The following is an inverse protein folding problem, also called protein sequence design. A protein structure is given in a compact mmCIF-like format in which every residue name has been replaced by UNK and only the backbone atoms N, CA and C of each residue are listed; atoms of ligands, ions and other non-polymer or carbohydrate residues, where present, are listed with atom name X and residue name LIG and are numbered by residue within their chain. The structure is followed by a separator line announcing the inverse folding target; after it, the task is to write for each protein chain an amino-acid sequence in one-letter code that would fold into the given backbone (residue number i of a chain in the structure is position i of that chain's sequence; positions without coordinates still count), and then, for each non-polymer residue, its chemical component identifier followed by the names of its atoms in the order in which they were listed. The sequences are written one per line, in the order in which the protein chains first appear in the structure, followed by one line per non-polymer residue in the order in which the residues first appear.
data_IF_687151781453
#
_entry.id   IF_687151781453
#
_cell.length_a   1.000
_cell.length_b   1.000
_cell.length_c   1.000
_cell.angle_alpha   90.00
_cell.angle_beta   90.00
_cell.angle_gamma   90.00
#
_symmetry.space_group_name_H-M   'P 1'
#
loop_
_entity.id
_entity.type
_entity.pdbx_description
1 polymer ?
#
# COMPACT_ATOMS: atom_id res chain seq x y z
N UNK A 1 22.56 49.23 5.58
CA UNK A 1 21.33 48.92 4.49
C UNK A 1 21.68 47.67 4.38
N UNK A 2 22.98 47.26 3.68
CA UNK A 2 23.11 45.72 2.49
C UNK A 2 23.45 44.96 3.88
N UNK A 3 24.08 44.58 4.64
CA UNK A 3 23.46 44.06 6.21
C UNK A 3 22.34 43.57 6.13
N UNK A 4 21.52 44.23 6.47
CA UNK A 4 19.82 44.36 7.13
C UNK A 4 18.89 44.03 5.75
N UNK A 5 19.47 43.81 4.44
CA UNK A 5 18.97 43.86 3.15
C UNK A 5 19.30 41.98 3.25
N UNK A 6 20.68 41.47 3.50
CA UNK A 6 20.80 40.39 3.29
C UNK A 6 20.21 39.35 4.47
N UNK A 7 19.79 39.66 5.73
CA UNK A 7 19.11 39.00 6.82
C UNK A 7 17.58 38.51 5.67
N UNK A 8 17.27 40.06 5.52
CA UNK A 8 15.73 39.39 5.20
C UNK A 8 15.88 38.72 3.78
N UNK A 9 16.52 38.69 3.04
CA UNK A 9 16.58 37.39 1.31
C UNK A 9 16.91 36.42 2.23
N UNK A 10 18.04 36.25 2.92
CA UNK A 10 18.35 35.09 3.47
C UNK A 10 17.06 34.54 4.57
N UNK A 11 16.31 35.48 5.42
CA UNK A 11 15.10 34.80 5.84
C UNK A 11 14.22 34.27 4.90
N UNK A 12 13.81 34.55 3.50
CA UNK A 12 12.93 34.53 2.86
C UNK A 12 13.40 33.13 2.03
N UNK A 13 14.33 32.76 1.72
CA UNK A 13 14.84 32.02 1.48
C UNK A 13 14.95 30.27 2.50
N UNK A 14 15.24 30.55 3.07
CA UNK A 14 14.92 29.85 4.20
C UNK A 14 13.36 29.37 4.66
N UNK A 15 12.68 30.15 4.65
CA UNK A 15 11.38 29.44 4.80
C UNK A 15 10.98 29.20 3.59
N UNK A 16 11.17 28.98 2.27
CA UNK A 16 11.17 28.70 1.04
C UNK A 16 11.18 27.31 1.00
N UNK A 17 12.57 27.22 1.49
CA UNK A 17 13.47 25.90 1.94
C UNK A 17 12.95 25.34 2.56
N UNK A 18 11.84 25.68 3.94
CA UNK A 18 11.41 24.73 5.25
C UNK A 18 9.74 24.71 4.22
N UNK A 19 9.54 25.19 3.33
CA UNK A 19 8.16 24.73 2.82
C UNK A 19 8.31 23.74 1.74
N UNK A 20 9.39 24.17 1.20
CA UNK A 20 9.49 22.97 0.17
C UNK A 20 9.87 21.63 0.71
N UNK A 21 10.93 21.27 1.84
CA UNK A 21 11.14 20.06 2.34
C UNK A 21 9.42 19.49 3.29
N UNK A 22 9.59 20.46 4.26
CA UNK A 22 7.60 20.21 4.76
C UNK A 22 7.01 19.54 3.61
N UNK A 23 6.10 20.35 2.34
CA UNK A 23 5.29 20.31 2.06
C UNK A 23 5.57 18.79 0.76
N UNK A 24 6.87 18.66 0.64
CA UNK A 24 7.60 17.54 -0.11
C UNK A 24 7.14 16.04 0.41
N UNK A 25 7.78 16.26 2.04
CA UNK A 25 7.48 14.90 3.02
C UNK A 25 6.03 14.02 2.75
N UNK A 26 5.08 15.31 2.96
CA UNK A 26 3.62 15.30 3.01
C UNK A 26 2.78 14.92 1.50
N UNK A 27 3.22 15.39 0.85
CA UNK A 27 3.12 14.59 -0.78
C UNK A 27 3.45 13.42 -0.97
N UNK A 28 4.83 13.23 -1.14
CA UNK A 28 5.24 11.67 -1.14
C UNK A 28 4.64 10.61 0.22
N UNK A 29 4.19 11.02 1.43
CA UNK A 29 3.09 10.41 2.20
C UNK A 29 2.11 9.88 1.78
N UNK A 30 1.35 10.99 0.61
CA UNK A 30 -0.11 11.17 0.48
C UNK A 30 0.00 10.41 -0.81
N UNK A 31 1.31 10.41 -1.49
CA UNK A 31 0.91 9.74 -3.01
C UNK A 31 0.55 8.41 -2.90
N UNK A 32 -0.65 8.39 -3.67
CA UNK A 32 -0.69 6.77 -4.36
C UNK A 32 -0.08 6.02 -5.23
N UNK A 33 0.73 5.33 -4.67
CA UNK A 33 2.15 4.59 -4.95
C UNK A 33 1.92 3.54 -6.61
N UNK A 34 0.01 3.20 -6.37
CA UNK A 34 0.05 2.12 -7.43
C UNK A 34 -0.28 3.37 -8.47
N UNK A 35 -0.68 3.95 -8.69
CA UNK A 35 -1.42 4.97 -9.95
C UNK A 35 -0.04 5.38 -9.71
N UNK A 36 0.66 5.70 -9.49
CA UNK A 36 1.58 6.35 -9.88
C UNK A 36 2.68 5.32 -10.96
N UNK A 37 2.42 3.92 -10.39
CA UNK A 37 3.14 3.19 -11.11
C UNK A 37 2.18 2.61 -12.25
N UNK A 38 1.38 2.43 -12.14
CA UNK A 38 0.51 2.38 -13.52
C UNK A 38 0.29 3.69 -14.25
N UNK A 39 0.68 4.86 -14.43
CA UNK A 39 0.35 6.38 -14.86
C UNK A 39 2.11 6.11 -15.04
N UNK A 40 2.98 5.59 -15.03
CA UNK A 40 4.79 5.29 -14.76
C UNK A 40 5.01 5.62 -16.80
N UNK A 41 4.92 6.70 -17.14
CA UNK A 41 5.42 7.24 -18.33
C UNK A 41 6.90 7.18 -18.69
N UNK A 42 7.37 6.49 -19.17
CA UNK A 42 8.93 6.13 -18.85
C UNK A 42 9.67 7.91 -18.98
N UNK A 43 10.42 8.52 -18.01
CA UNK A 43 11.10 9.12 -18.44
C UNK A 43 11.86 9.42 -16.80
N UNK A 44 12.80 10.35 -16.82
CA UNK A 44 13.51 10.51 -16.05
C UNK A 44 13.04 11.00 -14.50
N UNK A 45 11.97 11.84 -14.63
CA UNK A 45 11.33 12.09 -13.47
C UNK A 45 10.74 10.40 -12.70
N UNK A 46 10.05 9.76 -13.65
CA UNK A 46 9.90 8.21 -12.73
C UNK A 46 11.05 7.92 -12.35
N UNK A 47 12.15 7.47 -12.64
CA UNK A 47 13.04 6.79 -12.32
C UNK A 47 13.70 7.57 -11.01
N UNK A 48 13.74 9.13 -10.88
CA UNK A 48 14.42 9.68 -9.55
C UNK A 48 13.36 9.39 -8.33
N UNK A 49 11.59 9.50 -8.81
CA UNK A 49 10.60 8.63 -7.77
C UNK A 49 10.81 7.02 -7.62
N UNK A 50 11.22 6.47 -8.53
CA UNK A 50 10.99 5.26 -8.17
C UNK A 50 12.08 4.80 -7.11
N UNK A 51 13.24 5.84 -6.82
CA UNK A 51 14.46 5.53 -6.32
C UNK A 51 13.89 6.08 -4.90
N UNK A 52 13.02 7.11 -4.74
CA UNK A 52 12.32 7.59 -2.97
C UNK A 52 12.02 6.22 -2.91
N UNK A 53 10.56 6.02 -3.71
CA UNK A 53 9.86 5.26 -3.24
C UNK A 53 10.09 3.81 -3.14
N UNK A 54 11.42 3.16 -3.54
CA UNK A 54 12.21 1.94 -3.18
C UNK A 54 12.75 2.29 -1.51
N UNK A 55 13.06 3.21 -0.62
CA UNK A 55 13.61 3.94 0.28
C UNK A 55 12.94 4.62 0.86
N UNK A 56 11.84 4.69 1.24
CA UNK A 56 10.60 5.66 1.88
C UNK A 56 11.15 6.39 3.17
N UNK A 57 11.47 5.42 4.21
CA UNK A 57 12.13 5.58 5.42
C UNK A 57 13.06 6.24 5.26
N UNK A 58 14.34 6.63 4.07
CA UNK A 58 15.52 7.20 4.27
C UNK A 58 14.94 8.46 3.45
N UNK A 59 14.03 8.90 2.61
CA UNK A 59 13.83 9.86 1.52
C UNK A 59 13.41 10.78 2.87
N UNK A 60 12.03 9.77 3.90
CA UNK A 60 11.47 11.09 4.75
C UNK A 60 12.37 11.67 5.81
N UNK A 61 13.17 10.24 6.33
CA UNK A 61 14.36 11.24 7.08
C UNK A 61 15.20 12.47 6.38
N UNK A 62 15.94 12.37 5.16
CA UNK A 62 16.31 13.00 4.70
C UNK A 62 15.32 14.86 4.37
N UNK A 63 14.47 14.21 4.05
CA UNK A 63 13.42 15.87 4.04
C UNK A 63 13.06 16.23 5.11
N UNK A 64 12.85 15.32 6.56
CA UNK A 64 13.19 16.15 7.52
C UNK A 64 14.50 16.77 8.38
N UNK A 65 15.12 16.01 7.85
CA UNK A 65 16.36 17.17 8.18
C UNK A 65 17.12 18.13 7.56
N UNK A 66 16.39 18.27 6.04
CA UNK A 66 16.62 19.27 5.43
C UNK A 66 15.76 20.34 6.06
N UNK A 67 14.36 20.24 6.71
CA UNK A 67 13.00 20.62 7.13
C UNK A 67 14.02 21.80 8.56
N UNK A 68 14.42 20.48 9.50
CA UNK A 68 15.14 20.78 10.76
C UNK A 68 16.67 21.85 10.43
N UNK A 69 16.99 21.58 9.65
CA UNK A 69 18.10 22.86 9.17
C UNK A 69 17.41 24.34 8.91
N UNK A 70 16.46 24.15 7.75
CA UNK A 70 16.09 24.91 7.48
C UNK A 70 15.37 25.92 8.62
N UNK A 71 14.78 25.71 9.34
CA UNK A 71 13.99 25.78 10.27
C UNK A 71 15.23 26.94 11.72
N UNK A 72 15.96 25.77 12.07
CA UNK A 72 17.50 26.21 12.63
C UNK A 72 17.64 27.50 12.31
N UNK A 73 18.10 27.61 10.76
CA UNK A 73 18.75 28.97 10.73
C UNK A 73 17.63 29.81 10.25
N UNK A 74 16.52 29.86 10.41
CA UNK A 74 15.22 30.66 10.18
C UNK A 74 15.54 31.45 11.72
N UNK A 75 15.04 30.63 13.12
CA UNK A 75 14.87 31.10 14.14
C UNK A 75 16.19 31.62 14.25
N UNK A 76 17.41 31.73 13.70
CA UNK A 76 18.57 32.57 13.87
C UNK A 76 17.89 33.51 13.45
N UNK A 77 18.03 33.82 12.48
CA UNK A 77 17.63 34.90 11.32
C UNK A 77 16.35 36.22 12.03
N UNK A 78 15.40 35.43 12.27
CA UNK A 78 13.99 35.59 12.97
C UNK A 78 14.81 36.54 14.60
N UNK A 79 15.69 35.59 15.54
CA UNK A 79 15.94 36.06 16.27
C UNK A 79 16.77 37.69 16.27
N UNK A 80 17.66 37.86 15.34
CA UNK A 80 18.29 39.25 14.72
C UNK A 80 16.83 40.42 14.49
N UNK A 81 16.02 40.03 13.80
CA UNK A 81 15.44 40.79 12.98
C UNK A 81 14.07 41.02 14.24
N UNK A 82 13.59 40.21 15.38
CA UNK A 82 12.61 40.78 16.16
C UNK A 82 13.40 41.28 17.28
N UNK A 83 14.37 41.01 17.94
CA UNK A 83 15.72 41.66 18.62
C UNK A 83 15.88 42.54 18.59
N UNK A 84 15.92 42.97 17.40
CA UNK A 84 16.58 44.49 16.71
C UNK A 84 15.74 45.67 16.25
N UNK A 85 14.92 44.81 16.14
CA UNK A 85 13.71 46.21 15.19
C UNK A 85 12.24 46.31 15.73
N UNK A 86 11.67 45.31 16.19
CA UNK A 86 10.22 44.94 16.81
C UNK A 86 9.87 44.89 18.21
N UNK A 87 11.18 44.54 18.83
CA UNK A 87 10.59 44.05 20.48
C UNK A 87 11.68 45.38 20.89
N UNK A 88 12.66 45.90 20.18
CA UNK A 88 13.92 46.96 21.16
C UNK A 88 12.93 48.18 22.05
N UNK A 89 13.31 48.29 22.78
CA UNK A 89 12.80 48.97 23.78
C UNK A 89 11.18 48.99 24.37
N UNK A 90 10.14 48.05 23.88
CA UNK A 90 8.66 47.68 24.25
C UNK A 90 9.03 46.82 25.80
N UNK A 91 9.82 45.85 25.87
CA UNK A 91 10.02 44.48 27.08
C UNK A 91 11.55 45.03 27.49
N UNK A 92 11.59 45.80 28.73
CA UNK A 92 13.16 45.57 29.89
C UNK A 92 13.77 44.16 29.96
N UNK A 93 12.74 43.49 30.34
CA UNK A 93 12.80 42.11 30.87
C UNK A 93 13.59 41.09 29.68
N UNK A 94 14.77 41.05 29.59
CA UNK A 94 15.52 39.91 28.63
C UNK A 94 14.87 39.09 28.32
N UNK A 95 14.21 37.78 29.45
CA UNK A 95 13.53 36.60 29.89
C UNK A 95 12.08 36.86 28.95
N UNK A 96 11.59 37.85 28.77
CA UNK A 96 10.56 37.84 28.73
C UNK A 96 10.48 38.22 26.98
N UNK A 97 11.46 39.47 26.50
CA UNK A 97 11.80 39.58 25.46
C UNK A 97 12.36 38.20 24.44
N UNK A 98 13.19 37.39 25.12
CA UNK A 98 13.59 36.14 24.06
C UNK A 98 12.69 35.14 23.58
N UNK A 99 11.36 35.53 25.05
CA UNK A 99 10.02 34.26 24.90
C UNK A 99 9.16 34.88 23.99
N UNK A 100 8.47 36.17 23.80
CA UNK A 100 8.09 36.83 22.65
C UNK A 100 8.60 36.59 21.56
N UNK A 101 9.96 36.68 21.39
CA UNK A 101 10.49 36.76 20.19
C UNK A 101 10.33 35.30 19.23
N UNK A 102 10.50 34.42 20.40
CA UNK A 102 10.37 32.58 20.02
C UNK A 102 8.73 32.48 19.50
N UNK A 103 7.95 32.84 21.06
CA UNK A 103 6.02 32.51 20.02
C UNK A 103 6.18 33.00 19.12
N UNK A 104 6.38 34.34 18.75
CA UNK A 104 6.00 35.33 17.32
C UNK A 104 6.75 34.24 16.32
N UNK A 105 8.11 34.30 16.26
CA UNK A 105 8.97 33.44 15.08
C UNK A 105 8.11 32.08 14.85
N UNK A 106 7.86 31.32 15.98
CA UNK A 106 7.06 29.80 15.59
C UNK A 106 5.60 30.02 15.14
N UNK A 107 5.34 30.89 15.63
CA UNK A 107 3.83 31.49 14.38
C UNK A 107 3.98 31.34 13.44
N UNK A 108 4.52 32.68 12.69
CA UNK A 108 5.63 32.56 11.65
C UNK A 108 5.58 31.26 10.59
N UNK A 109 6.70 31.02 11.02
CA UNK A 109 7.11 29.57 10.74
C UNK A 109 5.77 28.46 10.23
N UNK A 110 5.21 28.19 11.90
CA UNK A 110 4.22 27.17 11.72
C UNK A 110 3.21 27.09 10.71
N UNK A 111 2.84 29.06 10.48
CA UNK A 111 1.75 29.02 9.01
C UNK A 111 2.30 28.93 7.94
N UNK A 112 3.55 29.51 7.69
CA UNK A 112 4.21 29.86 6.31
C UNK A 112 5.01 28.33 6.06
N UNK A 113 5.82 28.13 6.85
CA UNK A 113 6.67 27.03 6.56
C UNK A 113 6.23 25.85 6.55
N UNK A 114 5.22 25.55 7.14
CA UNK A 114 4.64 23.34 7.64
C UNK A 114 3.20 23.66 7.17
N UNK A 115 2.33 24.44 7.87
CA UNK A 115 0.59 24.39 7.48
C UNK A 115 0.61 24.59 6.19
N UNK A 116 0.53 25.83 5.55
CA UNK A 116 0.58 26.24 4.22
C UNK A 116 1.29 25.17 3.34
N UNK A 117 2.07 25.28 3.37
CA UNK A 117 2.84 24.19 2.27
C UNK A 117 2.57 22.83 2.28
N UNK A 118 2.17 22.18 3.67
CA UNK A 118 1.96 20.83 3.88
C UNK A 118 0.13 20.38 2.79
N UNK A 119 -0.80 21.88 2.95
CA UNK A 119 -1.95 21.85 2.33
C UNK A 119 -1.47 21.36 1.17
N UNK A 120 -1.16 22.58 0.76
CA UNK A 120 -1.28 22.71 -0.48
C UNK A 120 -1.01 21.59 -1.24
N UNK A 121 0.54 21.14 -1.00
CA UNK A 121 1.25 19.95 -1.62
C UNK A 121 0.51 18.69 -1.58
N UNK A 122 -0.69 18.11 -0.71
CA UNK A 122 -1.46 17.43 -0.29
C UNK A 122 -2.62 17.00 -1.22
N UNK A 123 -3.27 18.75 -1.90
CA UNK A 123 -4.38 18.72 -2.94
C UNK A 123 -3.37 17.72 -4.03
N UNK A 124 -2.78 17.59 -4.67
CA UNK A 124 -2.22 17.36 -5.71
C UNK A 124 -1.04 16.36 -5.80
N UNK A 125 -0.66 15.71 -4.53
CA UNK A 125 0.87 14.77 -4.29
C UNK A 125 1.98 14.48 -5.95
N UNK A 126 1.07 14.30 -6.82
CA UNK A 126 1.73 13.48 -7.91
C UNK A 126 1.64 14.22 -9.01
N UNK A 127 1.09 15.28 -8.80
CA UNK A 127 1.55 16.67 -9.65
C UNK A 127 3.14 17.72 -8.86
N UNK A 128 2.95 17.61 -8.02
CA UNK A 128 4.07 18.38 -7.04
C UNK A 128 5.27 17.29 -6.83
N UNK A 129 5.45 16.25 -6.91
CA UNK A 129 6.23 15.51 -6.60
C UNK A 129 6.92 15.40 -7.71
N UNK A 130 5.79 15.11 -9.41
CA UNK A 130 6.85 15.17 -10.66
C UNK A 130 7.54 16.57 -11.17
N UNK A 131 6.59 17.50 -10.73
CA UNK A 131 7.50 19.18 -10.92
C UNK A 131 8.67 19.51 -10.28
N UNK A 132 8.67 18.93 -8.97
CA UNK A 132 9.75 19.35 -7.96
C UNK A 132 10.70 17.75 -7.78
N UNK A 133 10.87 16.72 -8.76
CA UNK A 133 11.21 15.67 -8.75
C UNK A 133 12.95 16.06 -9.22
N UNK A 134 13.25 17.07 -9.82
CA UNK A 134 14.96 17.35 -10.18
C UNK A 134 15.67 18.27 -9.19
N UNK A 135 15.02 19.32 -8.73
CA UNK A 135 15.50 19.94 -7.56
C UNK A 135 15.53 19.24 -5.85
N UNK A 136 14.31 17.82 -6.12
CA UNK A 136 14.41 17.29 -4.77
C UNK A 136 15.82 16.38 -4.81
N UNK A 137 16.10 15.57 -5.65
CA UNK A 137 17.08 14.56 -6.00
C UNK A 137 18.22 15.51 -5.41
N UNK A 138 18.36 16.31 -6.31
CA UNK A 138 20.02 17.32 -5.52
C UNK A 138 19.71 17.88 -3.95
N UNK A 139 18.70 18.13 -3.51
CA UNK A 139 18.48 18.56 -2.44
C UNK A 139 18.63 17.00 -1.50
N UNK A 140 17.83 16.06 -1.72
CA UNK A 140 18.34 14.47 -1.54
C UNK A 140 19.98 13.91 -1.45
N UNK A 141 20.41 14.05 -2.51
CA UNK A 141 22.07 14.30 -2.45
C UNK A 141 22.86 14.99 -1.73
N UNK A 142 22.75 15.98 -1.68
CA UNK A 142 23.19 16.68 -0.74
C UNK A 142 23.00 16.52 0.23
N UNK A 143 21.85 16.25 1.02
CA UNK A 143 21.56 16.10 2.57
C UNK A 143 21.73 14.36 2.77
N UNK A 144 21.89 13.33 2.19
CA UNK A 144 21.64 11.98 2.17
C UNK A 144 22.38 11.79 3.09
N UNK A 145 24.24 12.19 3.45
CA UNK A 145 25.02 11.52 3.67
C UNK A 145 24.69 12.13 5.58
N UNK A 146 24.08 13.41 5.80
CA UNK A 146 23.71 13.82 6.95
C UNK A 146 22.35 13.29 7.95
N UNK A 147 21.59 12.88 6.70
CA UNK A 147 20.29 12.03 6.96
C UNK A 147 20.73 10.37 7.13
N UNK A 148 22.45 9.96 6.42
CA UNK A 148 22.39 8.81 7.10
C UNK A 148 23.17 8.69 8.35
N UNK A 149 23.87 9.65 9.01
CA UNK A 149 24.32 9.57 10.30
C UNK A 149 23.54 9.90 10.97
N UNK A 150 22.26 10.45 11.24
CA UNK A 150 21.24 10.70 11.85
C UNK A 150 20.25 9.57 11.96
N UNK A 151 19.91 8.66 11.22
CA UNK A 151 19.66 7.09 11.34
C UNK A 151 20.84 6.82 11.73
N UNK A 152 21.95 6.22 11.61
CA UNK A 152 22.83 5.64 12.30
C UNK A 152 22.82 5.80 14.01
N UNK A 153 22.67 7.17 14.43
CA UNK A 153 22.29 7.24 15.50
C UNK A 153 21.34 6.89 16.12
N UNK A 154 19.29 6.91 15.24
CA UNK A 154 18.74 6.58 15.89
C UNK A 154 18.62 5.41 15.84
N UNK A 155 19.49 4.37 15.36
CA UNK A 155 19.62 3.10 15.35
C UNK A 155 20.34 2.41 16.35
N UNK A 156 21.44 3.44 16.94
CA UNK A 156 22.70 3.09 17.92
C UNK A 156 21.37 3.04 19.41
N UNK A 157 20.53 4.50 19.58
CA UNK A 157 19.74 4.75 20.60
C UNK A 157 18.66 3.37 20.23
N UNK A 158 18.13 3.34 19.62
CA UNK A 158 17.05 1.69 19.58
C UNK A 158 17.68 0.48 20.17
N UNK A 159 19.14 0.37 19.85
CA UNK A 159 19.88 -1.15 20.30
C UNK A 159 20.65 -0.70 21.62
N UNK A 160 20.22 0.10 22.38
CA UNK A 160 21.18 0.01 23.68
C UNK A 160 19.46 0.09 24.20
N UNK A 161 18.23 0.79 24.15
CA UNK A 161 17.12 0.05 24.53
C UNK A 161 16.63 -1.34 24.41
N UNK A 162 17.59 -2.04 23.58
CA UNK A 162 17.22 -3.59 23.24
C UNK A 162 16.03 -4.04 22.56
N UNK A 163 15.83 -2.71 21.58
CA UNK A 163 14.33 -2.98 20.50
C UNK A 163 15.38 -3.22 19.29
N UNK A 164 14.62 -4.32 18.99
CA UNK A 164 15.06 -5.59 18.03
C UNK A 164 14.48 -4.35 16.09
N UNK A 165 15.87 -4.08 15.34
CA UNK A 165 15.23 -3.45 14.20
C UNK A 165 15.13 -4.64 13.05
N UNK A 166 13.83 -4.85 12.67
CA UNK A 166 13.24 -5.45 11.86
C UNK A 166 13.55 -4.81 10.49
N UNK A 167 14.43 -5.42 9.74
CA UNK A 167 15.20 -4.27 8.33
C UNK A 167 13.62 -5.27 7.64
N UNK A 168 13.46 -6.01 7.51
CA UNK A 168 12.75 -6.16 6.83
C UNK A 168 11.15 -5.56 6.74
N UNK A 169 10.77 -4.91 7.71
CA UNK A 169 9.31 -4.01 7.32
C UNK A 169 9.48 -3.07 6.29
N UNK A 170 9.98 -2.71 5.85
CA UNK A 170 10.72 -1.68 4.46
C UNK A 170 10.55 -2.70 3.37
N UNK A 171 10.29 -4.05 2.94
CA UNK A 171 10.29 -4.83 1.78
C UNK A 171 8.58 -4.63 1.47
N UNK A 172 8.24 -4.50 2.40
CA UNK A 172 6.39 -4.28 1.84
C UNK A 172 6.24 -3.62 0.87
N UNK A 173 6.79 -3.52 -0.61
CA UNK A 173 6.18 -3.72 -1.67
C UNK A 173 4.82 -3.77 -1.75
N UNK A 174 3.77 -3.03 -1.41
CA UNK A 174 2.25 -3.09 -1.84
C UNK A 174 1.65 -4.36 -1.52
N UNK A 175 1.85 -4.09 -0.08
CA UNK A 175 0.11 -5.09 0.27
C UNK A 175 -0.87 -5.44 0.12
N UNK A 176 -1.38 -6.79 0.62
CA UNK A 176 -2.72 -6.32 0.09
C UNK A 176 -4.11 -5.17 0.75
N UNK A 177 -3.34 -4.52 1.92
CA UNK A 177 -4.39 -3.51 2.11
C UNK A 177 -4.20 -2.41 1.36
N UNK A 178 -2.97 -2.28 0.61
CA UNK A 178 -2.84 -1.29 -0.06
C UNK A 178 -3.69 -1.25 -1.68
N UNK A 179 -3.43 -2.77 -1.74
CA UNK A 179 -4.25 -3.16 -3.23
C UNK A 179 -6.05 -3.21 -2.80
N UNK A 180 -6.36 -3.82 -1.95
CA UNK A 180 -7.53 -3.56 -1.42
C UNK A 180 -8.49 -1.74 -0.98
N UNK A 181 -7.12 -0.99 -0.17
CA UNK A 181 -8.02 0.27 -0.11
C UNK A 181 -7.68 1.21 -1.62
N UNK A 182 -7.22 0.88 -3.20
CA UNK A 182 -6.82 1.36 -4.14
C UNK A 182 -8.59 1.24 -4.67
N UNK A 183 -8.53 -0.52 -4.82
CA UNK A 183 -9.97 -0.86 -5.35
C UNK A 183 -11.03 -0.20 -4.88
N UNK A 184 -11.24 0.23 -3.61
CA UNK A 184 -12.23 0.91 -3.15
C UNK A 184 -12.00 2.58 -3.15
N UNK A 185 -11.52 2.97 -3.17
CA UNK A 185 -10.97 4.18 -3.45
C UNK A 185 -11.53 4.67 -4.83
N UNK A 186 -11.51 3.68 -5.79
CA UNK A 186 -11.79 3.62 -7.54
C UNK A 186 -13.34 3.58 -7.35
N UNK A 187 -14.05 2.49 -6.66
CA UNK A 187 -15.34 2.27 -6.18
C UNK A 187 -15.99 3.93 -6.12
N UNK A 188 -15.39 4.09 -4.99
CA UNK A 188 -15.89 5.28 -4.00
C UNK A 188 -15.90 6.42 -4.76
N UNK A 189 -14.77 6.70 -6.01
CA UNK A 189 -14.84 7.72 -6.89
C UNK A 189 -15.81 7.64 -8.26
N UNK A 190 -16.22 6.67 -8.51
CA UNK A 190 -17.00 6.35 -9.69
C UNK A 190 -18.26 7.33 -9.76
N UNK A 191 -18.49 7.89 -10.32
CA UNK A 191 -19.76 8.90 -10.29
C UNK A 191 -21.29 7.94 -10.80
N UNK A 192 -20.78 6.74 -11.50
CA UNK A 192 -21.84 5.86 -11.96
C UNK A 192 -21.82 4.35 -11.57
N UNK A 193 -22.34 3.69 -10.76
CA UNK A 193 -22.00 2.34 -10.64
C UNK A 193 -22.22 1.22 -11.89
N UNK A 194 -22.85 2.00 -13.26
CA UNK A 194 -22.37 1.40 -14.20
C UNK A 194 -21.21 1.32 -14.62
N UNK A 195 -20.68 2.31 -14.92
CA UNK A 195 -19.05 2.55 -15.25
C UNK A 195 -18.12 1.65 -14.50
N UNK A 196 -18.47 1.28 -13.30
CA UNK A 196 -17.46 0.45 -12.51
C UNK A 196 -17.15 -0.87 -13.92
N UNK A 197 -15.76 -0.79 -14.87
CA UNK A 197 -15.19 -1.52 -15.14
C UNK A 197 -15.28 -2.86 -14.66
N UNK A 198 -15.95 -4.03 -15.28
CA UNK A 198 -15.81 -5.76 -15.30
C UNK A 198 -14.58 -5.91 -14.69
N UNK A 199 -13.06 -5.14 -15.52
CA UNK A 199 -12.39 -5.79 -14.20
C UNK A 199 -11.92 -4.69 -13.19
N UNK A 200 -12.40 -4.09 -12.68
CA UNK A 200 -12.46 -3.79 -11.15
C UNK A 200 -13.29 -4.73 -10.47
N UNK A 201 -14.11 -5.02 -11.11
CA UNK A 201 -15.09 -6.23 -10.30
C UNK A 201 -13.94 -7.69 -10.02
N UNK A 202 -13.54 -8.00 -11.42
CA UNK A 202 -13.16 -9.06 -11.61
C UNK A 202 -11.96 -8.80 -10.62
N UNK A 203 -11.04 -8.00 -9.97
CA UNK A 203 -10.30 -7.78 -9.55
C UNK A 203 -10.23 -7.90 -7.91
N UNK A 204 -11.44 -7.07 -7.92
CA UNK A 204 -11.81 -7.56 -6.16
C UNK A 204 -12.38 -8.82 -5.81
N UNK A 205 -13.21 -9.50 -7.09
CA UNK A 205 -13.22 -10.93 -6.70
C UNK A 205 -12.04 -12.03 -6.11
N UNK A 206 -10.77 -11.47 -6.95
CA UNK A 206 -9.50 -12.02 -7.01
C UNK A 206 -9.57 -11.87 -5.83
N UNK A 207 -8.95 -10.46 -5.22
CA UNK A 207 -8.60 -10.66 -4.00
C UNK A 207 -9.30 -11.10 -2.64
N UNK A 208 -10.76 -11.03 -2.58
CA UNK A 208 -11.43 -11.78 -1.23
C UNK A 208 -11.44 -13.40 -2.14
N UNK A 209 -11.21 -13.59 -3.11
CA UNK A 209 -11.32 -15.24 -3.24
C UNK A 209 -9.78 -16.06 -2.23
N UNK A 210 -8.72 -15.33 -2.38
CA UNK A 210 -8.04 -15.42 -1.21
C UNK A 210 -8.19 -15.54 0.24
N UNK A 211 -9.16 -15.42 0.43
CA UNK A 211 -10.07 -15.69 2.59
C UNK A 211 -11.31 -16.31 2.10
N UNK A 212 -11.97 -17.03 0.74
CA UNK A 212 -13.21 -17.90 1.08
C UNK A 212 -12.23 -19.33 1.20
N UNK A 213 -12.76 -20.03 2.09
CA UNK A 213 -12.52 -21.42 2.51
C UNK A 213 -13.49 -22.50 1.72
N UNK A 214 -13.31 -23.46 1.66
CA UNK A 214 -13.76 -24.57 1.15
C UNK A 214 -15.21 -24.53 1.83
N UNK A 215 -15.42 -24.81 2.91
CA UNK A 215 -16.91 -24.26 3.55
C UNK A 215 -17.86 -23.29 2.71
N UNK A 216 -17.39 -22.33 2.64
CA UNK A 216 -18.15 -21.04 1.89
C UNK A 216 -18.47 -21.79 0.02
N UNK A 217 -18.31 -22.87 -0.56
CA UNK A 217 -18.29 -23.28 -1.75
C UNK A 217 -18.62 -24.44 -2.26
N UNK A 218 -18.86 -25.47 -0.81
CA UNK A 218 -19.27 -26.49 -1.05
C UNK A 218 -20.89 -26.96 -1.74
N UNK A 219 -20.56 -27.97 -2.41
CA UNK A 219 -22.39 -28.27 -2.46
C UNK A 219 -22.91 -29.02 -1.21
N UNK A 220 -24.02 -28.85 -0.89
CA UNK A 220 -24.59 -29.76 0.37
C UNK A 220 -24.71 -30.95 -0.23
N UNK A 221 -24.54 -32.16 1.26
CA UNK A 221 -24.60 -33.46 1.20
C UNK A 221 -25.63 -33.59 0.21
N UNK A 222 -26.91 -32.79 0.20
CA UNK A 222 -28.28 -33.86 0.22
C UNK A 222 -28.30 -32.81 -1.60
N UNK A 223 -27.90 -32.46 -1.89
CA UNK A 223 -27.64 -31.93 -3.48
C UNK A 223 -26.71 -32.51 -4.35
N UNK A 224 -25.83 -33.41 -3.84
CA UNK A 224 -24.72 -34.18 -4.50
C UNK A 224 -25.49 -35.15 -5.26
N UNK A 225 -24.94 -35.62 -7.00
CA UNK A 225 -25.61 -36.24 -7.24
C UNK A 225 -24.44 -37.38 -7.19
N UNK A 226 -25.11 -38.61 -7.07
CA UNK A 226 -24.29 -39.75 -6.53
C UNK A 226 -25.00 -41.22 -6.97
N UNK A 227 -23.91 -42.38 -7.10
CA UNK A 227 -24.66 -43.64 -7.80
C UNK A 227 -24.02 -44.60 -6.37
N UNK A 228 -24.34 -45.70 -5.82
CA UNK A 228 -23.74 -46.80 -5.53
C UNK A 228 -23.05 -47.12 -5.83
N UNK A 229 -22.17 -48.34 -5.40
CA UNK A 229 -20.87 -48.91 -6.25
C UNK A 229 -21.94 -50.54 -6.92
N UNK A 230 -22.74 -50.81 -6.80
CA UNK A 230 -23.93 -52.21 -6.93
C UNK A 230 -24.33 -51.15 -8.04
N UNK A 231 -24.62 -50.28 -8.26
CA UNK A 231 -25.62 -49.42 -9.47
C UNK A 231 -25.66 -50.28 -10.96
N UNK A 232 -26.08 -50.58 -11.42
CA UNK A 232 -26.00 -51.25 -12.95
C UNK A 232 -26.16 -49.97 -13.94
N UNK A 233 -25.13 -50.56 -15.18
CA UNK A 233 -24.54 -49.73 -16.46
C UNK A 233 -26.18 -48.65 -16.66
N UNK A 234 -26.99 -49.43 -17.29
CA UNK A 234 -27.85 -48.74 -17.57
C UNK A 234 -28.95 -47.57 -16.38
N UNK A 235 -28.64 -48.05 -15.35
CA UNK A 235 -29.07 -46.63 -14.58
C UNK A 235 -27.93 -45.92 -14.21
N UNK A 236 -27.04 -46.31 -14.23
CA UNK A 236 -26.10 -45.10 -14.11
C UNK A 236 -26.00 -44.52 -15.54
N UNK A 237 -26.41 -45.12 -16.89
CA UNK A 237 -26.46 -43.94 -18.00
C UNK A 237 -27.70 -42.91 -17.71
N UNK A 238 -28.92 -43.50 -17.23
CA UNK A 238 -29.90 -42.40 -17.12
C UNK A 238 -29.97 -41.78 -15.80
N UNK A 239 -29.04 -41.47 -14.86
CA UNK A 239 -28.02 -40.75 -14.18
C UNK A 239 -27.65 -39.63 -14.33
N UNK A 240 -26.69 -40.20 -15.53
CA UNK A 240 -26.06 -38.82 -16.25
C UNK A 240 -26.79 -38.36 -16.95
N UNK A 241 -27.99 -38.65 -17.64
CA UNK A 241 -29.17 -38.00 -18.87
C UNK A 241 -30.18 -36.87 -18.19
N UNK A 242 -30.53 -38.01 -16.80
CA UNK A 242 -31.50 -37.21 -15.94
C UNK A 242 -30.84 -35.65 -15.04
N UNK A 243 -29.54 -35.95 -14.62
CA UNK A 243 -28.65 -35.10 -13.57
C UNK A 243 -28.40 -33.73 -14.93
N UNK A 244 -27.68 -34.05 -16.51
CA UNK A 244 -27.35 -33.25 -17.32
C UNK A 244 -25.49 -32.81 -16.89
N UNK A 245 -25.10 -33.67 -15.63
CA UNK A 245 -23.79 -33.46 -15.38
C UNK A 245 -22.57 -34.32 -15.82
N UNK A 246 -21.61 -33.92 -15.92
CA UNK A 246 -20.48 -34.65 -16.43
C UNK A 246 -19.57 -35.61 -15.61
N UNK A 247 -19.90 -35.21 -14.12
CA UNK A 247 -19.04 -36.52 -13.57
C UNK A 247 -20.05 -36.16 -12.41
N UNK A 248 -19.80 -37.92 -11.90
CA UNK A 248 -21.13 -38.11 -10.45
C UNK A 248 -20.55 -38.77 -9.54
N UNK A 249 -20.67 -38.80 -8.88
CA UNK A 249 -20.01 -39.47 -7.23
C UNK A 249 -20.32 -40.87 -7.04
N UNK A 250 -19.12 -42.13 -6.94
CA UNK A 250 -19.69 -42.96 -6.68
C UNK A 250 -19.13 -43.24 -4.92
N UNK A 251 -20.41 -44.18 -4.45
CA UNK A 251 -19.96 -44.65 -3.03
C UNK A 251 -20.26 -45.69 -2.65
N UNK A 252 -19.85 -46.57 -1.60
CA UNK A 252 -20.03 -48.20 -1.42
C UNK A 252 -20.70 -48.22 -0.22
N UNK A 253 -22.31 -48.18 -0.34
CA UNK A 253 -23.26 -48.79 0.61
C UNK A 253 -23.55 -47.37 1.09
N UNK A 254 -22.85 -46.81 1.67
CA UNK A 254 -23.21 -44.65 2.12
C UNK A 254 -22.96 -44.02 1.65
N UNK A 255 -23.69 -43.03 1.08
CA UNK A 255 -22.77 -41.39 0.98
C UNK A 255 -21.80 -40.83 1.36
N UNK A 256 -21.30 -41.55 3.05
CA UNK A 256 -20.49 -40.74 3.38
C UNK A 256 -18.77 -41.42 3.23
N UNK A 257 -19.47 -42.73 2.30
CA UNK A 257 -17.98 -44.01 1.52
C UNK A 257 -17.74 -43.58 0.74
N UNK A 258 -17.28 -42.53 -0.03
CA UNK A 258 -16.94 -41.97 -1.57
C UNK A 258 -15.69 -42.62 -1.87
N UNK A 259 -16.16 -43.65 -3.29
CA UNK A 259 -14.48 -44.48 -3.44
C UNK A 259 -14.00 -43.80 -4.92
N UNK A 260 -14.83 -42.82 -5.52
CA UNK A 260 -14.50 -41.77 -5.87
C UNK A 260 -15.50 -40.95 -7.07
N UNK A 261 -15.14 -40.99 -8.42
CA UNK A 261 -16.07 -40.12 -9.20
C UNK A 261 -15.97 -40.99 -10.77
N UNK A 262 -16.96 -41.39 -11.76
CA UNK A 262 -17.22 -41.66 -12.87
C UNK A 262 -17.23 -40.65 -13.86
N UNK A 263 -16.70 -40.58 -14.60
CA UNK A 263 -17.39 -38.87 -15.75
C UNK A 263 -17.62 -39.73 -16.89
N UNK A 264 -19.41 -38.77 -16.90
CA UNK A 264 -20.15 -39.40 -18.98
C UNK A 264 -19.23 -39.93 -19.62
N UNK A 265 -18.09 -39.28 -20.19
CA UNK A 265 -17.17 -39.78 -21.38
C UNK A 265 -17.12 -41.14 -21.58
N UNK A 266 -16.82 -41.83 -20.18
CA UNK A 266 -16.80 -43.26 -20.04
C UNK A 266 -17.80 -44.39 -20.64
N UNK A 267 -18.91 -43.36 -20.24
CA UNK A 267 -20.47 -44.33 -21.40
C UNK A 267 -20.14 -44.54 -22.52
N UNK A 268 -19.20 -43.70 -23.35
CA UNK A 268 -19.10 -43.72 -24.84
C UNK A 268 -18.10 -45.00 -25.02
N UNK A 269 -17.39 -45.25 -24.44
CA UNK A 269 -16.37 -46.59 -24.53
C UNK A 269 -17.04 -47.92 -24.45
N UNK A 270 -18.31 -48.03 -23.73
CA UNK A 270 -19.44 -48.93 -23.90
C UNK A 270 -19.01 -49.92 -22.68
N UNK A 271 -18.48 -49.90 -21.72
CA UNK A 271 -17.41 -50.77 -20.78
C UNK A 271 -18.29 -51.49 -20.57
N UNK A 272 -17.77 -52.79 -20.24
CA UNK A 272 -17.99 -53.59 -19.81
C UNK A 272 -18.46 -53.65 -18.50
N UNK A 273 -17.54 -53.35 -17.91
CA UNK A 273 -17.45 -53.29 -16.24
C UNK A 273 -16.98 -52.01 -15.63
N UNK A 274 -18.20 -51.06 -15.81
CA UNK A 274 -17.58 -49.51 -15.61
C UNK A 274 -16.82 -49.03 -14.14
N UNK A 275 -16.99 -49.87 -13.24
CA UNK A 275 -16.02 -50.01 -11.89
C UNK A 275 -14.87 -49.30 -12.12
N UNK A 276 -14.02 -50.26 -13.15
CA UNK A 276 -12.71 -50.22 -13.67
C UNK A 276 -12.48 -48.83 -13.75
N UNK A 277 -13.19 -47.93 -14.48
CA UNK A 277 -13.30 -46.43 -14.58
C UNK A 277 -13.49 -45.53 -13.27
N UNK A 278 -13.68 -45.85 -12.32
CA UNK A 278 -13.96 -45.29 -11.40
C UNK A 278 -12.58 -44.60 -10.58
N UNK A 279 -12.51 -43.09 -11.11
CA UNK A 279 -11.24 -42.45 -10.69
C UNK A 279 -11.59 -42.11 -8.46
N UNK A 280 -10.21 -41.61 -8.64
CA UNK A 280 -10.43 -41.11 -7.05
C UNK A 280 -10.28 -39.83 -6.77
N UNK A 281 -10.78 -39.57 -5.96
CA UNK A 281 -10.63 -38.09 -5.61
C UNK A 281 -10.26 -37.40 -4.48
N UNK A 282 -9.64 -36.63 -4.21
CA UNK A 282 -8.19 -35.91 -3.23
C UNK A 282 -9.59 -35.61 -2.19
N UNK A 283 -9.29 -35.88 -0.87
CA UNK A 283 -10.07 -35.61 0.21
C UNK A 283 -9.30 -34.38 0.60
N UNK A 284 -9.99 -33.14 1.29
CA UNK A 284 -9.42 -32.26 1.49
C UNK A 284 -10.16 -31.65 2.62
N UNK A 285 -9.37 -30.81 3.83
CA UNK A 285 -10.83 -30.33 5.18
C UNK A 285 -11.26 -29.06 4.69
N UNK A 286 -12.22 -29.06 5.11
CA UNK A 286 -13.34 -28.03 4.89
C UNK A 286 -12.70 -26.52 4.99
N UNK A 287 -11.59 -26.08 6.13
CA UNK A 287 -10.87 -24.84 6.52
C UNK A 287 -10.03 -24.55 5.69
N UNK A 288 -9.51 -25.55 4.75
CA UNK A 288 -8.83 -24.53 3.70
C UNK A 288 -9.10 -23.79 3.20
N UNK A 289 -7.92 -23.28 2.35
CA UNK A 289 -8.48 -21.65 1.49
C UNK A 289 -8.81 -22.48 -0.25
N UNK A 290 -9.73 -21.23 -0.46
CA UNK A 290 -10.19 -22.14 -1.72
C UNK A 290 -9.11 -21.98 -3.01
N UNK A 291 -8.41 -20.69 -2.42
CA UNK A 291 -7.29 -20.53 -3.57
C UNK A 291 -6.14 -21.90 -3.49
N UNK A 292 -5.49 -22.47 -2.28
CA UNK A 292 -5.24 -24.20 -2.39
C UNK A 292 -5.83 -24.95 -3.14
N UNK A 293 -7.36 -25.16 -2.57
CA UNK A 293 -8.18 -25.89 -3.45
C UNK A 293 -8.11 -26.46 -4.89
N UNK A 294 -7.74 -24.38 -5.97
CA UNK A 294 -7.45 -24.34 -7.13
C UNK A 294 -6.46 -24.52 -7.56
N UNK A 295 -5.39 -24.26 -6.99
CA UNK A 295 -4.38 -25.18 -7.15
C UNK A 295 -3.84 -26.75 -7.31
N UNK A 296 -4.55 -27.26 -6.88
CA UNK A 296 -4.96 -28.66 -6.72
C UNK A 296 -5.38 -29.04 -8.01
N UNK A 297 -6.34 -28.30 -8.51
CA UNK A 297 -7.39 -28.97 -9.82
C UNK A 297 -6.40 -28.54 -10.60
N UNK A 298 -5.33 -27.06 -10.75
CA UNK A 298 -4.39 -27.06 -11.76
C UNK A 298 -3.00 -28.16 -11.92
N UNK A 299 -3.12 -29.22 -11.33
CA UNK A 299 -1.71 -29.83 -11.33
C UNK A 299 -2.65 -31.05 -12.01
#
# INVERSE_FOLDING_TARGET
DVYKRQIYISLIITMVFSAFFSGMEIAFVSVDKLRFEMERKGGITSRILSIFFKNPNEFISTMLVGNNIALVIYGILMAQIIGDNLLAGFIDNHFLMVLAQTVISTLIILVTGEFLPKTIFKINPNLVLNVFAIPLIICYVILYPISKLASGLSCLFLRVFGMKINKDASDRAFGKVDLDYFVQSSIDNAENEEELDTEVKIFQNALDFSNIKIRDCIVPRTEVVAVDLTTSLDELKSRFIESGISKIIVYDGNIDNVVGYIHSSEMFRAPTNWHENVKQVPIVPETMSANKLMKLFMQ
#
